data_IF_918777973133
#
_entry.id   IF_918777973133
#
_cell.length_a   1.000
_cell.length_b   1.000
_cell.length_c   1.000
_cell.angle_alpha   90.00
_cell.angle_beta   90.00
_cell.angle_gamma   90.00
#
_symmetry.space_group_name_H-M   'P 1'
#
loop_
_entity.id
_entity.type
_entity.pdbx_description
1 polymer ?
#
# COMPACT_ATOMS: atom_id res chain seq x y z
N UNK A 1 -5.09 -29.97 -6.59
CA UNK A 1 -4.24 -28.88 -6.98
C UNK A 1 -2.47 -29.61 -6.77
N UNK A 2 -1.73 -29.39 -7.60
CA UNK A 2 -0.55 -30.23 -7.76
C UNK A 2 0.58 -29.06 -6.58
N UNK A 3 1.16 -29.70 -5.91
CA UNK A 3 2.22 -29.10 -4.21
C UNK A 3 3.86 -29.68 -5.15
N UNK A 4 4.56 -28.83 -6.02
CA UNK A 4 5.58 -29.48 -6.07
C UNK A 4 6.75 -28.95 -5.54
N UNK A 5 7.57 -29.44 -4.41
CA UNK A 5 8.48 -28.75 -3.10
C UNK A 5 9.76 -29.47 -4.26
N UNK A 6 10.46 -27.80 -4.69
CA UNK A 6 12.08 -27.94 -5.07
C UNK A 6 12.76 -27.70 -3.96
N UNK A 7 13.79 -28.71 -3.70
CA UNK A 7 14.79 -28.79 -3.18
C UNK A 7 16.30 -28.91 -3.12
N UNK A 8 17.00 -28.57 -2.58
CA UNK A 8 19.02 -29.44 -2.72
C UNK A 8 18.59 -30.73 -2.32
N UNK A 9 19.76 -31.20 -2.37
CA UNK A 9 20.23 -32.66 -1.61
C UNK A 9 20.28 -32.76 -0.04
N UNK A 10 19.58 -33.78 0.98
CA UNK A 10 19.22 -33.38 2.25
C UNK A 10 18.73 -31.78 3.08
N UNK A 11 17.69 -31.41 2.20
CA UNK A 11 17.95 -30.10 3.31
C UNK A 11 16.51 -29.95 4.01
N UNK A 12 17.04 -29.84 5.29
CA UNK A 12 16.17 -29.96 6.66
C UNK A 12 15.30 -29.51 6.89
N UNK A 13 14.74 -27.72 6.36
CA UNK A 13 13.55 -27.59 6.35
C UNK A 13 12.48 -27.67 5.43
N UNK A 14 12.31 -28.83 4.49
CA UNK A 14 11.30 -29.78 3.54
C UNK A 14 10.63 -30.94 4.87
N UNK A 15 11.08 -31.49 5.48
CA UNK A 15 10.09 -32.02 6.74
C UNK A 15 9.03 -30.63 7.47
N UNK A 16 9.55 -29.66 7.68
CA UNK A 16 9.37 -28.41 8.26
C UNK A 16 7.74 -28.44 7.53
N UNK A 17 8.08 -27.86 6.10
CA UNK A 17 7.20 -27.30 4.84
C UNK A 17 6.03 -28.05 5.11
N UNK A 18 6.44 -29.80 4.77
CA UNK A 18 5.15 -30.66 4.62
C UNK A 18 4.27 -30.67 5.67
N UNK A 19 5.02 -30.76 7.25
CA UNK A 19 4.18 -30.20 7.70
C UNK A 19 3.50 -29.36 8.21
N UNK A 20 3.41 -28.04 7.81
CA UNK A 20 3.07 -26.95 8.08
C UNK A 20 1.73 -26.73 6.77
N UNK A 21 1.81 -27.47 5.52
CA UNK A 21 1.29 -27.70 4.34
C UNK A 21 -0.14 -29.09 4.98
N UNK A 22 0.11 -29.48 5.99
CA UNK A 22 -0.66 -30.52 6.43
C UNK A 22 -1.53 -30.01 7.57
N UNK A 23 -1.00 -28.94 8.17
CA UNK A 23 -1.49 -27.93 9.25
C UNK A 23 -2.44 -26.88 8.36
N UNK A 24 -2.18 -26.58 7.38
CA UNK A 24 -2.61 -25.57 6.56
C UNK A 24 -3.96 -26.12 5.91
N UNK A 25 -4.09 -27.42 5.47
CA UNK A 25 -4.88 -28.08 4.90
C UNK A 25 -5.43 -28.88 5.60
N UNK A 26 -5.76 -29.15 6.86
CA UNK A 26 -6.18 -30.02 8.35
C UNK A 26 -7.74 -29.32 7.67
N UNK A 27 -8.88 -30.45 7.70
CA UNK A 27 -9.78 -30.15 7.86
C UNK A 27 -11.02 -29.77 6.02
N UNK A 28 -10.07 -29.47 5.10
CA UNK A 28 -10.28 -28.64 4.22
C UNK A 28 -10.71 -29.85 3.03
N UNK A 29 -11.98 -29.62 2.30
CA UNK A 29 -12.04 -30.61 1.58
C UNK A 29 -11.27 -30.88 -0.09
N UNK A 30 -9.76 -30.36 -0.18
CA UNK A 30 -8.79 -30.37 -1.14
C UNK A 30 -8.04 -31.66 -1.67
N UNK A 31 -8.42 -32.03 -2.78
CA UNK A 31 -7.25 -32.85 -3.47
C UNK A 31 -5.70 -32.71 -3.36
N UNK A 32 -4.57 -32.63 -2.68
CA UNK A 32 -3.39 -32.53 -3.17
C UNK A 32 -2.73 -33.62 -3.40
N UNK A 33 -1.70 -33.25 -4.49
CA UNK A 33 -0.65 -34.23 -4.73
C UNK A 33 0.58 -33.32 -4.57
N UNK A 34 1.27 -34.23 -3.55
CA UNK A 34 2.32 -33.44 -3.19
C UNK A 34 3.48 -34.54 -4.05
N UNK A 35 4.61 -33.58 -4.66
CA UNK A 35 5.18 -34.23 -5.46
C UNK A 35 6.53 -33.69 -5.18
N UNK A 36 7.67 -34.47 -4.80
CA UNK A 36 9.32 -33.42 -4.46
C UNK A 36 10.49 -33.62 -5.68
N UNK A 37 10.98 -32.58 -5.98
CA UNK A 37 12.07 -32.41 -6.99
C UNK A 37 12.88 -32.11 -6.52
N UNK A 38 14.39 -33.13 -6.59
CA UNK A 38 15.67 -32.49 -6.19
C UNK A 38 16.48 -32.11 -7.12
N UNK A 39 16.88 -30.28 -6.96
CA UNK A 39 17.95 -29.43 -7.86
C UNK A 39 19.10 -29.56 -7.17
N UNK A 40 20.19 -29.95 -7.75
CA UNK A 40 21.78 -30.02 -7.41
C UNK A 40 22.59 -29.06 -8.18
N UNK A 41 22.16 -28.70 -9.07
CA UNK A 41 22.69 -27.38 -10.12
C UNK A 41 22.14 -26.04 -9.88
N UNK A 42 23.40 -25.22 -10.39
CA UNK A 42 22.73 -24.14 -10.23
C UNK A 42 21.84 -23.28 -11.91
N UNK A 43 22.39 -24.19 -12.59
CA UNK A 43 21.49 -24.10 -14.06
C UNK A 43 19.89 -24.81 -13.86
N UNK A 44 20.11 -25.64 -13.39
CA UNK A 44 18.75 -26.71 -12.98
C UNK A 44 17.79 -25.53 -12.08
N UNK A 45 18.70 -24.99 -11.27
CA UNK A 45 17.40 -24.13 -10.23
C UNK A 45 17.00 -22.52 -10.69
N UNK A 46 18.24 -21.86 -11.89
CA UNK A 46 17.27 -21.33 -12.46
C UNK A 46 16.00 -21.78 -13.94
N UNK A 47 16.59 -22.95 -14.28
CA UNK A 47 15.30 -23.01 -15.09
C UNK A 47 13.83 -23.58 -14.16
N UNK A 48 14.24 -23.82 -12.91
CA UNK A 48 13.03 -24.41 -12.29
C UNK A 48 12.85 -23.30 -11.33
N UNK A 49 12.97 -21.33 -11.33
CA UNK A 49 12.92 -20.57 -10.50
C UNK A 49 13.17 -20.87 -9.15
N UNK A 50 14.16 -21.68 -8.79
CA UNK A 50 14.42 -21.50 -7.54
C UNK A 50 15.60 -21.18 -6.61
N UNK A 51 14.67 -20.35 -6.15
CA UNK A 51 15.32 -18.92 -5.37
C UNK A 51 16.03 -19.28 -3.81
N UNK A 52 16.04 -20.57 -3.61
CA UNK A 52 16.54 -21.84 -2.73
C UNK A 52 15.61 -22.55 -1.89
N UNK A 53 16.40 -23.44 -1.16
CA UNK A 53 15.81 -24.74 -0.45
C UNK A 53 14.71 -24.34 0.66
N UNK A 54 13.71 -25.04 1.16
CA UNK A 54 12.72 -25.92 -0.02
C UNK A 54 12.01 -24.39 -0.64
N UNK A 55 11.74 -24.56 -1.97
CA UNK A 55 10.41 -23.64 -2.84
C UNK A 55 9.78 -24.62 -3.00
N UNK A 56 8.34 -23.69 -2.30
CA UNK A 56 7.03 -24.53 -3.04
C UNK A 56 6.57 -23.54 -3.88
N UNK A 57 6.52 -24.68 -5.03
CA UNK A 57 5.44 -24.86 -6.41
C UNK A 57 4.14 -24.97 -6.04
N UNK A 58 2.91 -23.74 -6.29
CA UNK A 58 1.57 -24.10 -6.56
C UNK A 58 1.03 -24.23 -7.46
N UNK A 59 0.35 -25.50 -8.38
CA UNK A 59 0.42 -25.52 -9.82
C UNK A 59 1.54 -25.17 -10.60
N UNK A 60 2.71 -25.00 -10.76
CA UNK A 60 3.81 -24.65 -11.21
C UNK A 60 4.12 -23.20 -11.25
N UNK A 61 3.83 -22.59 -9.75
CA UNK A 61 4.06 -21.41 -9.62
C UNK A 61 4.87 -21.28 -8.48
N UNK A 62 5.88 -20.51 -7.97
CA UNK A 62 6.13 -20.20 -6.45
C UNK A 62 5.11 -18.59 -5.38
N UNK A 63 4.55 -18.97 -4.91
CA UNK A 63 3.59 -18.01 -4.45
C UNK A 63 4.36 -17.42 -3.26
N UNK A 64 5.49 -17.44 -3.29
CA UNK A 64 6.06 -16.87 -1.91
C UNK A 64 7.65 -15.89 -2.94
N UNK A 65 7.30 -16.02 -4.23
CA UNK A 65 8.91 -15.46 -4.67
C UNK A 65 8.91 -13.71 -4.55
N UNK A 66 10.09 -13.62 -4.04
CA UNK A 66 10.49 -12.56 -3.74
C UNK A 66 11.31 -11.56 -4.71
N UNK A 67 10.76 -10.65 -5.78
CA UNK A 67 10.99 -9.60 -6.74
C UNK A 67 12.64 -9.57 -6.56
N UNK A 68 13.26 -9.62 -7.83
CA UNK A 68 14.95 -9.36 -7.36
C UNK A 68 15.58 -10.78 -6.95
N UNK A 69 15.63 -11.80 -6.21
CA UNK A 69 15.80 -12.47 -6.01
C UNK A 69 15.99 -13.74 -7.31
N UNK A 70 17.92 -13.82 -7.20
CA UNK A 70 18.81 -14.41 -8.00
C UNK A 70 18.23 -16.50 -7.36
N UNK A 71 17.80 -17.17 -8.84
CA UNK A 71 18.13 -18.33 -8.43
C UNK A 71 19.17 -18.96 -7.71
N UNK A 72 19.28 -19.88 -6.48
CA UNK A 72 20.10 -20.59 -5.87
C UNK A 72 19.47 -21.32 -5.18
N UNK A 73 20.81 -22.08 -4.72
CA UNK A 73 20.97 -23.68 -4.39
C UNK A 73 21.11 -23.18 -2.70
N UNK A 74 21.08 -22.23 -2.38
CA UNK A 74 21.26 -21.76 -0.84
C UNK A 74 19.70 -22.23 0.60
N UNK A 75 19.86 -22.55 1.41
CA UNK A 75 18.34 -21.99 2.21
C UNK A 75 17.59 -20.65 1.76
N UNK A 76 16.26 -20.91 1.79
CA UNK A 76 15.23 -20.23 1.55
C UNK A 76 15.03 -20.06 3.11
N UNK A 77 14.48 -18.37 2.76
CA UNK A 77 14.39 -17.90 4.30
C UNK A 77 12.89 -17.18 3.96
N UNK A 78 12.14 -17.55 5.23
CA UNK A 78 10.46 -16.97 5.05
C UNK A 78 10.37 -16.38 6.26
N UNK A 79 9.77 -14.87 5.86
CA UNK A 79 9.14 -14.06 7.14
C UNK A 79 8.69 -15.13 8.32
N UNK A 80 8.39 -14.60 9.50
CA UNK A 80 7.42 -15.53 10.14
C UNK A 80 6.64 -14.68 11.06
N UNK A 81 5.18 -14.86 11.12
CA UNK A 81 4.62 -13.93 11.85
C UNK A 81 5.37 -13.32 13.23
N UNK A 82 6.02 -13.49 13.99
CA UNK A 82 6.64 -12.63 15.09
C UNK A 82 8.29 -11.92 14.09
N UNK A 83 8.25 -11.63 13.16
CA UNK A 83 9.16 -11.18 12.24
C UNK A 83 11.00 -11.72 12.38
N UNK A 84 11.08 -12.80 12.57
CA UNK A 84 12.05 -13.59 12.36
C UNK A 84 12.14 -14.43 11.39
N UNK A 85 13.26 -14.95 10.88
CA UNK A 85 13.61 -15.60 9.09
C UNK A 85 13.24 -17.13 9.80
N UNK A 86 12.71 -18.03 9.23
CA UNK A 86 12.50 -19.59 9.36
C UNK A 86 12.53 -19.90 7.77
N UNK A 87 13.41 -21.26 8.04
CA UNK A 87 13.23 -22.17 6.99
C UNK A 87 12.09 -22.63 5.82
N UNK A 88 10.72 -22.31 6.64
CA UNK A 88 9.41 -22.26 5.54
C UNK A 88 8.62 -21.27 5.77
N UNK A 89 7.66 -21.28 5.20
CA UNK A 89 6.72 -19.91 4.84
C UNK A 89 5.95 -20.87 6.61
N UNK A 90 4.64 -19.51 6.74
CA UNK A 90 3.99 -19.82 8.08
C UNK A 90 2.90 -20.49 7.76
N UNK A 91 1.91 -21.15 8.75
CA UNK A 91 0.33 -21.88 8.28
C UNK A 91 -0.21 -21.03 7.64
N UNK A 92 -0.39 -19.84 8.33
CA UNK A 92 -1.25 -18.60 7.32
C UNK A 92 -0.77 -18.38 6.34
N UNK A 93 0.39 -17.90 5.83
CA UNK A 93 0.90 -17.22 4.18
C UNK A 93 0.61 -19.29 3.69
N UNK A 94 0.91 -20.06 4.24
CA UNK A 94 0.24 -21.36 3.19
C UNK A 94 -1.51 -20.92 3.17
N UNK A 95 -2.19 -20.73 3.70
CA UNK A 95 -3.35 -20.43 3.77
C UNK A 95 -3.78 -19.60 2.58
N UNK A 96 -3.41 -18.72 2.93
CA UNK A 96 -3.71 -17.34 1.75
C UNK A 96 -2.77 -17.90 0.47
N UNK A 97 -1.97 -18.46 0.45
CA UNK A 97 -1.31 -18.68 -0.89
C UNK A 97 -2.18 -19.86 -1.37
N UNK A 98 -2.53 -21.19 -0.56
CA UNK A 98 -3.07 -22.08 -0.96
C UNK A 98 -4.92 -21.99 -1.52
N UNK A 99 -5.69 -20.75 -1.47
CA UNK A 99 -6.39 -19.89 -1.06
C UNK A 99 -7.71 -20.61 -0.54
N UNK A 100 -7.35 -20.99 0.78
CA UNK A 100 -8.00 -21.72 1.77
C UNK A 100 -8.49 -20.64 2.61
N UNK A 101 -10.27 -20.70 2.75
CA UNK A 101 -10.17 -19.30 3.26
C UNK A 101 -10.59 -19.89 4.85
N UNK A 102 -10.28 -19.08 5.85
CA UNK A 102 -10.60 -19.48 7.14
C UNK A 102 -12.18 -19.25 7.19
N UNK A 103 -12.41 -20.33 7.69
CA UNK A 103 -13.85 -20.98 8.15
C UNK A 103 -14.66 -19.72 8.87
N UNK A 104 -15.91 -19.29 7.48
CA UNK A 104 -16.72 -18.31 8.34
C UNK A 104 -16.94 -16.93 7.11
N UNK A 105 -18.60 -17.10 6.78
CA UNK A 105 -19.37 -16.74 5.54
C UNK A 105 -18.92 -16.91 4.40
N UNK A 106 -20.02 -16.73 3.74
CA UNK A 106 -20.47 -17.21 2.20
C UNK A 106 -20.87 -16.92 0.91
N UNK A 107 -20.63 -16.31 -0.17
CA UNK A 107 -21.21 -15.95 -1.20
C UNK A 107 -21.12 -14.93 -1.53
N UNK A 108 -20.92 -13.94 -2.70
CA UNK A 108 -21.84 -14.29 -3.78
C UNK A 108 -21.07 -14.56 -5.25
N UNK A 109 -20.88 -15.10 -6.27
CA UNK A 109 -19.98 -15.44 -7.17
C UNK A 109 -20.89 -14.73 -8.83
N UNK A 110 -19.96 -13.77 -9.57
CA UNK A 110 -20.41 -14.06 -10.60
C UNK A 110 -19.11 -14.02 -12.14
N UNK A 111 -19.64 -15.38 -12.74
CA UNK A 111 -18.59 -15.71 -13.68
C UNK A 111 -18.24 -14.57 -15.01
N UNK A 112 -17.18 -14.00 -15.11
CA UNK A 112 -16.71 -13.91 -16.54
C UNK A 112 -15.08 -14.32 -16.76
N UNK A 113 -15.69 -15.60 -18.17
CA UNK A 113 -13.99 -15.76 -18.54
C UNK A 113 -13.20 -14.80 -19.08
N UNK A 114 -11.74 -14.68 -18.33
CA UNK A 114 -10.80 -14.15 -18.88
C UNK A 114 -9.18 -14.78 -19.15
N UNK A 115 -9.54 -15.18 -20.32
CA UNK A 115 -7.93 -14.90 -21.24
C UNK A 115 -6.89 -15.13 -20.70
N UNK A 116 -6.22 -16.78 -20.26
CA UNK A 116 -4.69 -16.76 -19.78
C UNK A 116 -3.78 -16.68 -20.90
N UNK A 117 -3.45 -15.46 -21.58
CA UNK A 117 -2.55 -15.04 -22.50
C UNK A 117 -2.02 -13.52 -21.73
N UNK A 118 -1.81 -13.26 -20.47
CA UNK A 118 -1.03 -12.43 -19.93
C UNK A 118 -0.39 -12.73 -18.75
N UNK A 119 0.93 -12.56 -19.47
CA UNK A 119 1.96 -12.75 -17.90
C UNK A 119 0.99 -12.04 -16.85
N UNK A 120 1.27 -12.70 -15.15
CA UNK A 120 1.31 -11.64 -14.18
C UNK A 120 1.68 -10.23 -14.13
N UNK A 121 1.08 -9.36 -14.20
CA UNK A 121 1.34 -8.25 -14.23
C UNK A 121 2.14 -8.00 -12.98
N UNK A 122 3.32 -7.30 -12.95
CA UNK A 122 3.91 -6.63 -11.42
C UNK A 122 3.24 -5.58 -10.92
N UNK A 123 2.44 -5.66 -9.66
CA UNK A 123 1.60 -5.22 -8.92
C UNK A 123 1.56 -4.36 -9.25
N UNK A 124 0.35 -3.36 -9.66
CA UNK A 124 0.55 -1.72 -9.63
C UNK A 124 1.10 -1.33 -8.98
N UNK A 125 1.51 0.20 -9.09
CA UNK A 125 2.30 0.87 -8.35
C UNK A 125 0.85 1.52 -7.18
N UNK A 126 -0.15 1.73 -7.72
CA UNK A 126 -1.73 2.19 -6.91
C UNK A 126 -1.80 1.15 -6.54
N UNK A 127 -1.62 -0.61 -6.74
CA UNK A 127 -2.11 -1.34 -5.34
C UNK A 127 -1.38 -1.33 -4.41
N UNK A 128 0.16 -1.02 -4.58
CA UNK A 128 1.21 -1.24 -3.60
C UNK A 128 0.97 0.03 -2.80
N UNK A 129 0.60 1.04 -3.47
CA UNK A 129 0.06 2.40 -2.12
C UNK A 129 -0.96 2.30 -1.61
N UNK A 130 -2.09 1.47 -2.19
CA UNK A 130 -3.43 1.25 -1.15
C UNK A 130 -3.02 0.51 -0.20
N UNK A 131 -2.15 -0.86 -0.21
CA UNK A 131 -1.64 -1.64 0.05
C UNK A 131 -1.16 -1.27 2.00
N UNK A 132 0.17 -0.62 1.41
CA UNK A 132 0.68 0.42 2.20
C UNK A 132 -0.35 1.44 3.25
N UNK A 133 -1.18 1.73 2.45
CA UNK A 133 -1.96 2.99 3.58
C UNK A 133 -3.00 2.27 4.19
N UNK A 134 -3.12 1.15 3.17
CA UNK A 134 -4.01 0.32 4.48
C UNK A 134 -3.63 -0.27 5.67
N UNK A 135 -1.96 -0.78 5.72
CA UNK A 135 -1.48 -1.24 7.13
C UNK A 135 -1.43 0.01 7.89
N UNK A 136 -0.86 0.96 7.03
CA UNK A 136 -1.07 2.61 7.98
C UNK A 136 -2.14 2.80 9.13
N UNK A 137 -2.66 2.28 9.85
CA UNK A 137 -3.69 2.34 10.55
C UNK A 137 -3.73 2.10 12.37
N UNK A 138 -4.52 3.57 13.05
CA UNK A 138 -4.43 3.42 14.09
C UNK A 138 -4.31 2.12 14.98
N UNK A 139 -3.35 1.92 16.01
CA UNK A 139 -3.25 0.24 16.57
C UNK A 139 -4.30 0.10 17.51
N UNK A 140 -5.16 1.61 18.32
CA UNK A 140 -6.18 1.41 19.32
C UNK A 140 -7.03 2.03 19.16
N UNK A 141 -8.35 2.07 19.59
CA UNK A 141 -9.54 3.35 20.13
C UNK A 141 -8.77 4.84 19.92
N UNK A 142 -7.71 4.80 20.78
CA UNK A 142 -7.55 6.14 21.41
C UNK A 142 -6.63 6.88 20.86
N UNK A 143 -5.74 6.43 19.86
CA UNK A 143 -4.98 6.28 18.49
C UNK A 143 -5.77 6.75 17.33
N UNK A 144 -7.16 6.09 17.02
CA UNK A 144 -7.71 6.34 15.83
C UNK A 144 -8.34 7.88 16.43
N UNK A 145 -9.05 7.92 17.74
CA UNK A 145 -9.66 9.44 18.40
C UNK A 145 -8.66 10.53 17.84
N UNK A 146 -7.45 10.62 18.10
CA UNK A 146 -6.82 11.46 18.05
C UNK A 146 -6.45 11.42 17.05
N UNK A 147 -5.92 10.54 15.51
CA UNK A 147 -5.79 11.10 14.31
C UNK A 147 -7.38 11.48 13.88
N UNK A 148 -8.26 11.24 14.07
CA UNK A 148 -9.08 11.81 13.46
C UNK A 148 -9.33 13.20 14.27
N UNK A 149 -8.83 13.37 15.10
CA UNK A 149 -9.00 14.93 15.93
C UNK A 149 -8.22 16.16 14.99
N UNK A 150 -6.61 15.46 14.69
CA UNK A 150 -6.05 15.60 14.06
C UNK A 150 -6.52 16.15 12.59
N UNK A 151 -7.14 14.95 11.80
CA UNK A 151 -7.72 15.21 10.62
C UNK A 151 -9.00 16.56 10.44
N UNK A 152 -9.89 16.81 11.43
CA UNK A 152 -10.46 17.15 11.64
C UNK A 152 -10.23 18.89 11.81
N UNK A 153 -9.37 19.26 12.94
CA UNK A 153 -8.37 20.16 12.48
C UNK A 153 -8.05 20.81 11.46
N UNK A 154 -7.53 19.49 10.80
CA UNK A 154 -7.02 20.71 9.45
C UNK A 154 -8.13 20.79 8.49
N UNK A 155 -9.45 20.01 8.19
CA UNK A 155 -9.98 20.14 7.70
C UNK A 155 -10.58 21.86 7.90
N UNK A 156 -10.65 22.02 9.39
CA UNK A 156 -11.58 23.07 10.12
C UNK A 156 -11.13 24.22 10.15
N UNK A 157 -9.61 24.02 10.52
CA UNK A 157 -8.68 25.41 10.82
C UNK A 157 -7.64 25.59 9.80
N UNK A 158 -7.83 24.95 8.63
CA UNK A 158 -6.38 24.86 8.09
C UNK A 158 -5.02 24.36 8.73
N UNK A 159 -5.16 23.77 9.53
CA UNK A 159 -3.31 23.39 10.43
C UNK A 159 -3.87 22.64 11.22
N UNK A 160 -2.62 21.97 11.51
CA UNK A 160 -2.47 20.91 12.41
C UNK A 160 -2.78 21.66 13.82
N UNK A 161 -4.05 20.44 15.05
CA UNK A 161 -3.82 21.25 16.36
C UNK A 161 -2.16 21.36 17.25
N UNK A 162 -1.93 22.31 18.60
CA UNK A 162 -1.37 21.91 18.88
C UNK A 162 -1.05 20.27 20.01
N UNK A 163 0.07 20.57 20.64
CA UNK A 163 -0.19 19.23 21.88
C UNK A 163 -1.00 19.70 22.69
N UNK A 164 -1.00 20.65 22.99
CA UNK A 164 -2.49 20.95 24.32
C UNK A 164 -3.57 21.04 23.78
N UNK A 165 -3.87 21.45 22.16
CA UNK A 165 -5.39 21.19 22.11
C UNK A 165 -5.90 20.19 21.85
N UNK A 166 -4.18 18.89 21.63
CA UNK A 166 -4.92 17.21 21.29
C UNK A 166 -4.90 16.96 23.06
N UNK A 167 -4.46 17.46 23.71
CA UNK A 167 -4.13 16.88 25.39
C UNK A 167 -5.48 17.29 26.10
N UNK A 168 -5.98 18.42 25.79
CA UNK A 168 -7.45 18.84 25.95
C UNK A 168 -8.58 17.58 25.52
N UNK A 169 -8.67 17.69 24.14
CA UNK A 169 -9.17 16.47 23.40
C UNK A 169 -9.50 15.06 23.74
N UNK A 170 -8.34 14.47 24.08
CA UNK A 170 -7.68 13.66 24.23
C UNK A 170 -7.94 12.65 26.06
N UNK A 171 -8.92 13.82 26.45
CA UNK A 171 -9.16 13.79 28.11
C UNK A 171 -8.88 12.09 28.49
N UNK A 172 -8.45 11.44 28.81
CA UNK A 172 -8.33 10.16 29.21
C UNK A 172 -6.46 9.99 29.96
N UNK A 173 -6.38 8.82 30.80
CA UNK A 173 -5.82 9.20 32.03
C UNK A 173 -4.34 8.40 31.76
N UNK A 174 -4.17 7.45 30.70
CA UNK A 174 -2.58 6.41 30.54
C UNK A 174 -1.68 7.02 29.97
N UNK A 175 -1.67 7.67 28.70
CA UNK A 175 -1.18 8.31 27.58
C UNK A 175 -0.47 9.00 27.44
N UNK A 176 0.48 10.13 27.71
CA UNK A 176 0.86 11.57 27.33
C UNK A 176 0.09 11.49 25.51
N UNK A 177 0.35 12.76 25.24
CA UNK A 177 -0.44 12.83 23.72
C UNK A 177 0.94 12.54 22.99
N UNK A 178 2.24 13.26 23.52
CA UNK A 178 3.70 13.20 22.91
C UNK A 178 3.54 11.71 22.08
N UNK A 179 3.47 10.89 23.30
CA UNK A 179 3.82 9.46 22.98
C UNK A 179 2.54 8.88 21.78
N UNK A 180 1.72 9.30 22.14
CA UNK A 180 0.88 8.67 21.26
C UNK A 180 1.33 9.23 19.83
N UNK A 181 1.53 10.49 19.69
CA UNK A 181 2.10 11.07 18.48
C UNK A 181 3.39 10.31 17.60
N UNK A 182 4.09 10.11 18.83
CA UNK A 182 5.46 8.81 18.57
C UNK A 182 4.71 7.99 17.84
N UNK A 183 3.77 6.88 18.19
CA UNK A 183 3.18 5.70 17.52
C UNK A 183 2.51 6.11 16.45
N UNK A 184 1.78 6.97 16.13
CA UNK A 184 1.10 7.59 15.34
C UNK A 184 3.05 7.83 13.72
N UNK A 185 3.45 8.29 14.27
CA UNK A 185 4.69 8.82 13.39
C UNK A 185 5.42 7.28 13.10
N UNK A 186 5.70 6.44 14.24
CA UNK A 186 6.36 5.03 13.70
C UNK A 186 5.62 4.14 12.94
N UNK A 187 4.34 4.43 12.66
CA UNK A 187 3.14 3.60 11.91
C UNK A 187 2.94 4.32 10.65
N UNK A 188 3.90 5.20 10.20
CA UNK A 188 3.48 6.92 9.08
C UNK A 188 2.23 6.51 8.89
N UNK A 189 1.45 6.89 9.87
CA UNK A 189 0.03 7.17 10.13
C UNK A 189 -0.17 9.09 10.04
N UNK A 190 0.78 9.72 11.06
CA UNK A 190 1.46 11.21 10.94
C UNK A 190 2.89 11.33 10.70
N UNK A 191 3.54 12.37 10.54
CA UNK A 191 4.33 13.04 10.49
C UNK A 191 4.76 13.90 11.44
N UNK A 192 6.29 14.02 11.94
CA UNK A 192 6.61 14.40 12.78
C UNK A 192 7.88 15.40 12.28
N UNK A 193 7.75 16.40 12.53
CA UNK A 193 9.32 17.36 11.95
C UNK A 193 10.09 17.09 13.57
N UNK A 194 11.64 17.91 13.34
CA UNK A 194 12.51 17.46 14.46
C UNK A 194 12.04 18.33 15.69
N UNK A 195 11.13 19.19 15.88
CA UNK A 195 10.68 19.65 17.08
C UNK A 195 9.62 18.78 17.71
N UNK A 196 9.45 17.58 16.99
CA UNK A 196 8.14 16.95 17.58
C UNK A 196 6.74 17.44 17.67
N UNK A 197 6.41 18.22 16.33
CA UNK A 197 5.30 18.88 15.57
C UNK A 197 5.07 18.25 14.84
N UNK A 198 3.27 18.09 14.30
CA UNK A 198 2.84 17.78 13.45
C UNK A 198 3.17 18.38 11.56
N UNK A 199 3.76 17.49 10.67
CA UNK A 199 4.36 18.47 9.89
C UNK A 199 3.57 17.62 8.68
N UNK A 200 2.94 16.50 9.02
CA UNK A 200 1.30 15.87 7.84
C UNK A 200 1.07 15.10 8.71
N UNK A 201 -0.57 15.08 8.64
CA UNK A 201 -1.69 13.90 8.58
C UNK A 201 -2.19 13.38 7.92
N UNK A 202 -1.77 12.41 6.61
CA UNK A 202 -2.31 11.79 5.58
C UNK A 202 -4.11 11.70 5.66
N UNK A 203 -4.30 12.89 4.63
CA UNK A 203 -3.84 13.52 3.40
C UNK A 203 -3.05 14.94 3.50
N UNK A 204 -3.30 15.62 4.61
CA UNK A 204 -3.03 16.66 4.67
C UNK A 204 -1.54 16.94 4.84
N UNK A 205 -0.94 18.07 4.07
CA UNK A 205 0.27 18.77 4.84
C UNK A 205 0.28 19.83 5.58
N UNK A 206 0.99 20.06 7.11
CA UNK A 206 1.33 21.39 7.86
C UNK A 206 2.60 22.09 6.82
N UNK A 207 2.80 21.82 6.13
CA UNK A 207 3.93 22.40 4.88
C UNK A 207 3.16 22.83 3.76
N UNK A 208 3.30 24.08 2.80
CA UNK A 208 3.04 24.17 1.56
C UNK A 208 3.23 23.36 0.93
N UNK A 209 2.40 22.72 -0.28
CA UNK A 209 2.90 21.86 -0.84
C UNK A 209 2.36 22.39 -2.45
N UNK A 210 2.96 21.68 -3.76
CA UNK A 210 1.84 22.49 -4.81
C UNK A 210 0.30 21.95 -5.08
N UNK A 211 -0.02 21.19 -4.37
CA UNK A 211 -1.50 20.42 -4.09
C UNK A 211 -2.43 21.92 -2.63
N UNK A 212 -3.00 22.79 -3.68
CA UNK A 212 -3.63 23.62 -2.55
C UNK A 212 -5.01 23.09 -2.37
N UNK A 213 -5.74 22.84 -1.18
CA UNK A 213 -7.18 22.08 -1.25
C UNK A 213 -8.26 22.98 -0.89
N UNK A 214 -9.18 23.40 -1.51
CA UNK A 214 -9.91 24.37 -0.93
C UNK A 214 -11.34 23.75 -0.61
N UNK A 215 -11.95 23.19 0.71
CA UNK A 215 -12.79 22.71 1.24
C UNK A 215 -14.23 23.76 1.57
N UNK A 216 -15.23 23.01 0.87
CA UNK A 216 -16.18 23.82 0.63
C UNK A 216 -16.93 24.17 1.78
N UNK A 217 -16.83 25.36 2.22
CA UNK A 217 -17.63 25.87 3.65
C UNK A 217 -16.36 25.49 4.78
N UNK A 218 -14.84 25.08 4.06
CA UNK A 218 -14.17 24.82 5.27
C UNK A 218 -12.83 25.31 4.79
N UNK A 219 -11.40 25.03 5.30
CA UNK A 219 -10.17 25.89 5.14
C UNK A 219 -9.78 25.61 3.72
N UNK A 220 -8.56 26.14 3.27
CA UNK A 220 -7.90 26.18 2.06
C UNK A 220 -6.57 24.95 3.11
N UNK A 221 -6.31 24.25 2.44
CA UNK A 221 -5.27 23.20 3.41
C UNK A 221 -4.20 22.82 2.07
N UNK A 222 -3.17 22.59 2.36
CA UNK A 222 -2.60 21.70 1.46
C UNK A 222 -2.22 20.38 1.68
N UNK A 223 -2.16 19.43 0.63
CA UNK A 223 -2.25 17.96 0.44
C UNK A 223 -0.81 17.58 0.38
N UNK A 224 -0.80 16.44 0.71
CA UNK A 224 0.87 15.80 0.86
C UNK A 224 1.07 15.21 -0.79
N UNK A 225 0.03 14.84 -1.48
CA UNK A 225 0.19 14.60 -3.01
C UNK A 225 -0.85 14.66 -4.10
N UNK A 226 -1.39 14.18 -4.98
CA UNK A 226 -2.34 14.30 -5.75
C UNK A 226 -3.27 13.00 -5.94
N UNK A 227 -2.93 12.33 -5.37
CA UNK A 227 -4.13 11.05 -5.02
C UNK A 227 -4.81 11.32 -3.47
N UNK A 228 -3.72 12.08 -2.53
CA UNK A 228 -3.75 12.59 -1.34
C UNK A 228 -5.21 13.69 -1.09
N UNK A 229 -4.90 14.75 -2.33
CA UNK A 229 -5.79 15.58 -2.52
C UNK A 229 -7.36 15.53 -2.88
N UNK A 230 -7.10 14.19 -3.71
CA UNK A 230 -8.50 13.70 -4.46
C UNK A 230 -9.45 13.03 -3.52
N UNK A 231 -8.67 12.41 -2.24
CA UNK A 231 -9.18 11.85 -1.42
C UNK A 231 -9.84 12.20 -0.29
N UNK A 232 -9.45 13.36 0.09
CA UNK A 232 -10.10 14.75 0.63
C UNK A 232 -11.81 14.72 0.63
N UNK A 233 -12.27 14.91 -0.65
CA UNK A 233 -13.36 15.09 -0.81
C UNK A 233 -14.55 13.93 0.14
N UNK A 234 -14.25 12.61 -0.66
CA UNK A 234 -14.59 11.23 0.20
C UNK A 234 -14.71 11.14 1.46
N UNK A 235 -13.19 11.88 1.97
CA UNK A 235 -12.89 11.47 3.48
C UNK A 235 -13.50 12.22 4.09
N UNK A 236 -14.15 13.57 3.98
CA UNK A 236 -14.61 14.65 4.09
C UNK A 236 -16.47 14.91 4.25
N UNK A 237 -16.79 13.78 3.54
CA UNK A 237 -17.99 14.04 2.61
C UNK A 237 -18.57 15.45 2.28
N UNK A 238 -17.66 16.42 1.39
CA UNK A 238 -17.42 17.47 1.48
C UNK A 238 -16.59 17.65 -0.13
N UNK A 239 -17.70 19.08 -1.43
CA UNK A 239 -17.21 18.71 -2.41
C UNK A 239 -15.41 20.20 -2.23
N UNK A 240 -14.66 19.76 -2.64
CA UNK A 240 -13.24 20.74 -3.05
C UNK A 240 -13.10 20.66 -4.31
N UNK A 241 -12.35 21.69 -4.36
CA UNK A 241 -11.28 22.04 -5.22
C UNK A 241 -9.87 22.22 -5.21
N UNK A 242 -9.37 21.57 -6.03
CA UNK A 242 -7.73 21.85 -6.04
C UNK A 242 -7.26 22.81 -7.05
N UNK A 243 -6.35 23.58 -6.76
CA UNK A 243 -5.42 23.79 -7.29
C UNK A 243 -3.82 23.49 -7.55
N UNK A 244 -3.21 23.00 -8.87
CA UNK A 244 -2.07 22.90 -8.13
C UNK A 244 -1.37 22.64 -9.62
N UNK A 245 0.15 22.30 -10.42
CA UNK A 245 0.79 23.07 -11.51
C UNK A 245 1.50 21.51 -12.24
N UNK A 246 1.19 21.79 -13.37
CA UNK A 246 1.98 20.45 -13.88
C UNK A 246 3.81 20.68 -13.63
N UNK A 247 4.55 19.57 -12.78
CA UNK A 247 5.47 19.56 -12.29
C UNK A 247 6.88 19.71 -13.60
N UNK A 248 6.82 19.74 -14.82
CA UNK A 248 7.50 19.63 -15.85
C UNK A 248 7.42 21.12 -16.57
N UNK A 249 6.24 22.03 -16.52
CA UNK A 249 5.88 23.07 -17.56
C UNK A 249 5.39 24.37 -16.25
N UNK A 250 4.96 24.12 -15.46
CA UNK A 250 4.55 24.95 -14.52
C UNK A 250 3.04 25.31 -14.63
N UNK A 251 2.52 24.73 -15.84
CA UNK A 251 1.09 25.10 -16.73
C UNK A 251 -0.19 24.91 -14.91
N UNK A 252 -0.57 25.80 -14.75
CA UNK A 252 -1.94 25.49 -14.01
C UNK A 252 -2.80 24.31 -14.32
N UNK A 253 -3.39 23.87 -12.97
CA UNK A 253 -4.18 22.77 -12.98
C UNK A 253 -5.13 23.06 -12.22
N UNK A 254 -6.69 22.72 -12.52
CA UNK A 254 -7.54 22.49 -11.63
C UNK A 254 -8.31 21.56 -11.33
N UNK A 255 -8.80 20.82 -10.36
CA UNK A 255 -9.73 19.88 -9.93
C UNK A 255 -10.57 20.24 -8.95
N UNK A 256 -12.05 19.77 -9.81
CA UNK A 256 -12.86 20.05 -9.04
C UNK A 256 -13.51 18.29 -8.38
N UNK A 257 -13.77 18.04 -6.99
CA UNK A 257 -14.80 16.71 -6.84
C UNK A 257 -15.65 17.12 -5.88
N UNK A 258 -16.69 16.86 -6.53
CA UNK A 258 -18.24 17.04 -6.02
C UNK A 258 -19.02 15.82 -5.85
N UNK A 259 -18.98 15.19 -4.33
CA UNK A 259 -19.46 13.68 -4.29
C UNK A 259 -18.44 12.90 -5.34
N UNK A 260 -18.93 11.78 -6.02
CA UNK A 260 -18.24 10.80 -6.71
C UNK A 260 -17.86 11.32 -8.35
N UNK A 261 -18.05 12.60 -8.26
CA UNK A 261 -18.03 12.93 -9.68
C UNK A 261 -16.42 13.59 -10.09
N UNK A 262 -15.40 13.93 -10.75
CA UNK A 262 -14.25 14.60 -11.18
C UNK A 262 -14.00 14.88 -11.84
N UNK A 263 -13.69 16.33 -11.51
CA UNK A 263 -13.31 17.19 -13.53
C UNK A 263 -12.23 17.97 -13.03
N UNK A 264 -11.85 18.30 -14.42
CA UNK A 264 -10.40 18.96 -14.85
C UNK A 264 -10.09 19.97 -15.35
N UNK A 265 -9.54 20.95 -15.50
CA UNK A 265 -9.14 21.60 -16.08
C UNK A 265 -7.82 21.89 -16.52
N UNK A 266 -6.97 21.73 -17.59
CA UNK A 266 -7.09 21.09 -18.60
C UNK A 266 -7.98 19.52 -18.42
N UNK A 267 -8.60 19.19 -19.49
CA UNK A 267 -9.76 18.04 -19.16
C UNK A 267 -9.17 17.19 -19.83
N UNK A 268 -7.35 17.23 -19.73
CA UNK A 268 -6.90 16.06 -20.17
C UNK A 268 -5.47 15.48 -18.85
N UNK A 269 -5.78 16.08 -17.72
CA UNK A 269 -5.20 15.56 -16.77
C UNK A 269 -4.99 14.59 -16.21
N UNK A 270 -3.48 13.99 -16.07
CA UNK A 270 -3.71 12.85 -15.69
C UNK A 270 -2.89 12.88 -14.05
N UNK A 271 -2.36 11.51 -13.63
CA UNK A 271 -1.97 11.76 -12.28
C UNK A 271 -0.72 10.39 -12.27
N UNK A 272 0.47 10.18 -12.07
CA UNK A 272 1.81 9.57 -11.81
C UNK A 272 1.24 9.05 -10.49
N UNK A 273 1.43 7.97 -10.52
CA UNK A 273 1.12 7.21 -9.02
C UNK A 273 2.30 6.19 -9.45
N UNK A 274 3.69 6.92 -8.61
CA UNK A 274 4.98 6.10 -8.06
C UNK A 274 5.68 5.99 -6.98
N UNK A 275 6.63 5.14 -6.89
CA UNK A 275 7.21 5.53 -5.75
C UNK A 275 8.66 5.04 -5.87
N UNK A 276 9.98 5.78 -5.09
CA UNK A 276 10.89 4.69 -5.02
C UNK A 276 11.20 3.80 -4.35
N UNK A 277 11.98 2.57 -4.77
CA UNK A 277 12.04 1.20 -4.30
C UNK A 277 12.96 1.32 -2.65
N UNK A 278 12.72 1.43 -1.73
CA UNK A 278 13.27 1.58 -0.56
C UNK A 278 12.40 1.63 1.09
N UNK A 279 12.64 1.34 2.12
CA UNK A 279 11.68 1.46 3.36
C UNK A 279 12.04 2.67 3.82
N UNK A 280 11.01 3.45 4.46
CA UNK A 280 10.81 4.49 4.63
C UNK A 280 9.52 5.14 4.82
N UNK A 281 9.28 6.42 5.60
CA UNK A 281 7.63 6.49 5.01
C UNK A 281 7.10 7.05 3.94
N UNK A 282 5.54 7.09 3.88
CA UNK A 282 5.29 7.62 2.78
C UNK A 282 5.58 9.30 1.81
N UNK A 283 5.53 10.18 2.79
CA UNK A 283 6.14 11.68 2.84
C UNK A 283 7.39 11.22 2.18
N UNK A 284 8.31 10.40 2.29
CA UNK A 284 9.94 10.72 1.88
C UNK A 284 10.00 9.51 0.79
N UNK A 285 9.06 8.47 0.34
CA UNK A 285 9.50 7.28 -0.74
C UNK A 285 8.67 7.46 -1.83
N UNK A 286 7.64 8.02 -2.09
CA UNK A 286 6.24 8.50 -2.30
C UNK A 286 5.75 9.52 -3.07
N UNK A 287 5.14 9.80 -1.88
CA UNK A 287 4.34 11.48 -1.88
C UNK A 287 4.47 12.29 -2.66
N UNK A 288 5.76 12.56 -2.89
CA UNK A 288 7.00 13.26 -3.88
C UNK A 288 6.44 13.23 -4.96
N UNK A 289 6.47 12.26 -5.48
CA UNK A 289 6.39 11.49 -7.37
C UNK A 289 5.16 11.61 -7.61
N UNK A 290 3.90 11.74 -6.84
CA UNK A 290 2.40 11.92 -6.94
C UNK A 290 1.83 12.88 -7.05
N UNK A 291 2.35 13.14 -8.38
CA UNK A 291 1.87 14.43 -9.20
C UNK A 291 0.49 14.54 -10.40
N UNK A 292 -0.04 15.59 -10.47
CA UNK A 292 -1.00 16.05 -11.26
C UNK A 292 -0.04 16.69 -12.73
N UNK A 293 -0.07 16.16 -13.83
CA UNK A 293 0.21 16.30 -14.68
C UNK A 293 -1.06 17.20 -16.20
N UNK A 294 -0.66 18.17 -16.85
CA UNK A 294 -1.37 18.88 -18.08
C UNK A 294 -2.17 17.75 -18.84
N UNK A 295 -1.58 16.98 -19.31
CA UNK A 295 -1.27 16.10 -20.35
C UNK A 295 -0.75 14.81 -20.02
N UNK A 296 -0.94 13.23 -20.59
CA UNK A 296 -0.09 12.01 -20.40
C UNK A 296 1.12 12.15 -21.17
N UNK A 297 1.29 13.25 -22.34
CA UNK A 297 2.65 13.49 -22.86
C UNK A 297 3.83 14.45 -21.84
N UNK A 298 3.14 15.39 -20.61
CA UNK A 298 3.85 16.06 -19.97
C UNK A 298 4.43 14.85 -18.94
N UNK A 299 3.12 14.30 -18.31
CA UNK A 299 4.02 12.72 -17.52
C UNK A 299 4.46 11.80 -17.87
N UNK A 300 4.32 11.38 -19.37
CA UNK A 300 5.59 10.93 -19.77
C UNK A 300 6.93 11.02 -19.77
N UNK A 301 6.96 12.45 -19.91
CA UNK A 301 8.37 13.36 -20.01
C UNK A 301 9.35 13.33 -18.80
N UNK A 302 8.18 14.01 -17.92
CA UNK A 302 8.22 13.57 -16.60
C UNK A 302 8.93 12.26 -16.16
N UNK A 303 8.51 10.90 -16.39
CA UNK A 303 9.14 9.86 -16.39
C UNK A 303 10.13 9.55 -16.76
N UNK A 304 10.25 9.91 -17.85
CA UNK A 304 11.82 9.33 -18.72
C UNK A 304 12.67 9.88 -18.02
N UNK A 305 12.18 11.23 -17.97
CA UNK A 305 13.51 12.07 -16.71
C UNK A 305 13.88 11.47 -15.51
N UNK A 306 12.66 10.67 -15.06
CA UNK A 306 12.97 10.34 -13.75
C UNK A 306 13.10 8.34 -13.80
N UNK A 307 13.96 7.73 -14.25
CA UNK A 307 14.15 6.01 -14.08
C UNK A 307 13.97 5.75 -13.15
N UNK A 308 14.67 6.60 -12.26
CA UNK A 308 14.34 5.80 -10.75
C UNK A 308 13.10 5.50 -10.16
N UNK A 309 12.34 5.96 -10.71
CA UNK A 309 10.99 5.91 -9.82
C UNK A 309 9.98 5.37 -10.70
N UNK A 310 9.70 3.89 -9.93
CA UNK A 310 8.93 2.97 -10.85
C UNK A 310 7.33 3.84 -10.54
N UNK A 311 6.34 3.77 -11.83
CA UNK A 311 5.45 4.04 -11.73
C UNK A 311 4.22 4.13 -12.66
N UNK A 312 2.94 4.36 -12.95
CA UNK A 312 2.47 4.34 -13.82
C UNK A 312 1.49 6.02 -14.21
N UNK A 313 0.89 5.95 -15.10
CA UNK A 313 0.28 7.25 -15.15
C UNK A 313 -1.53 6.32 -15.26
N UNK A 314 -1.71 7.04 -14.47
CA UNK A 314 -3.35 6.96 -14.12
C UNK A 314 -4.29 7.77 -15.08
N UNK A 315 -5.32 7.87 -15.60
CA UNK A 315 -6.51 8.41 -15.36
C UNK A 315 -7.10 9.26 -14.51
N UNK A 316 -7.49 10.39 -14.45
CA UNK A 316 -7.76 10.96 -13.21
C UNK A 316 -9.45 10.39 -12.16
N UNK A 317 -9.98 10.03 -13.40
CA UNK A 317 -11.57 9.12 -12.48
C UNK A 317 -10.30 7.72 -11.94
N UNK A 318 -9.14 7.39 -12.38
CA UNK A 318 -9.00 5.87 -11.06
C UNK A 318 -8.04 6.43 -9.86
N UNK A 319 -7.51 7.64 -10.29
CA UNK A 319 -6.61 8.42 -9.19
C UNK A 319 -7.80 8.79 -8.02
N UNK A 320 -8.80 8.89 -8.75
CA UNK A 320 -9.56 9.72 -7.83
C UNK A 320 -10.51 8.82 -6.89
N UNK A 321 -10.60 7.33 -7.66
CA UNK A 321 -11.36 6.27 -7.29
C UNK A 321 -9.78 5.66 -6.05
N UNK A 322 -8.90 5.69 -6.23
CA UNK A 322 -7.48 5.42 -5.33
C UNK A 322 -7.61 6.00 -4.40
N UNK A 323 -7.76 7.26 -4.32
CA UNK A 323 -7.92 8.67 -3.03
C UNK A 323 -9.08 8.00 -2.20
N UNK A 324 -10.24 7.69 -2.92
CA UNK A 324 -11.29 7.84 -2.53
C UNK A 324 -11.42 6.05 -1.16
N UNK A 325 -10.70 5.16 -1.90
CA UNK A 325 -10.04 4.20 -1.39
C UNK A 325 -9.46 3.52 -0.31
N UNK A 326 -8.69 4.93 -0.22
CA UNK A 326 -7.71 5.08 0.65
C UNK A 326 -7.93 5.65 1.92
N UNK A 327 -9.07 6.91 1.91
CA UNK A 327 -9.13 7.49 2.57
C UNK A 327 -10.59 8.23 2.87
N UNK A 328 -11.60 7.44 2.24
CA UNK A 328 -12.86 7.19 2.38
C UNK A 328 -13.54 7.09 3.67
N UNK A 329 -12.77 6.46 4.46
CA UNK A 329 -13.28 5.65 5.65
C UNK A 329 -12.98 6.11 6.78
N UNK A 330 -11.40 7.12 6.38
CA UNK A 330 -10.75 7.91 7.88
C UNK A 330 -11.50 8.43 8.89
N UNK A 331 -12.54 9.26 8.58
CA UNK A 331 -13.61 10.13 9.31
C UNK A 331 -14.71 9.48 9.57
N UNK A 332 -15.32 8.48 9.07
CA UNK A 332 -16.43 7.46 8.79
C UNK A 332 -16.36 5.99 9.60
N UNK A 333 -17.19 5.82 10.78
CA UNK A 333 -17.03 5.12 11.64
C UNK A 333 -15.56 4.48 12.50
#
# INVERSE_FOLDING_TARGET
MKLEILQVPDCPNVAVLEQRIRQATAGQPVQLEITRRVIDDPGRAATAGMTGSPTLLVDGCDPFATPGQVPSLSCRLYPSDTGRLDGAPSVAALRAALRLVPDGTAALGDDTASSCCTPPAAESPATVLRAWRAAAQPADPTEKAVHQAILRAFATDGQAPTGDDLTEMAAGPDVPVEQLLRRLHDADIVRLDATGSIAAAYPFSATPTPHRVRIAGGATVSAMCAVDALGMAAMLDTPVTITSADPVTADPITVTVDGGHVTADPATTVVFVGAQAGPGPSADTCCHYLNFFTDRASAQGWADTHPGIGGVIVELPDAHHLGTTIFGHLLHS
#
